data_IF_051418376459
#
_entry.id   IF_051418376459
#
_cell.length_a   1.000
_cell.length_b   1.000
_cell.length_c   1.000
_cell.angle_alpha   90.00
_cell.angle_beta   90.00
_cell.angle_gamma   90.00
#
_symmetry.space_group_name_H-M   'P 1'
#
loop_
_entity.id
_entity.type
_entity.pdbx_description
1 polymer ?
#
# COMPACT_ATOMS: atom_id res chain seq x y z
N UNK A 1 -10.00 19.95 9.15
CA UNK A 1 -11.33 19.70 7.37
C UNK A 1 -10.09 18.84 6.47
N UNK A 2 -10.55 18.21 5.99
CA UNK A 2 -9.78 16.89 5.67
C UNK A 2 -9.79 17.17 3.69
N UNK A 3 -9.29 18.64 3.47
CA UNK A 3 -9.72 19.02 2.38
C UNK A 3 -8.24 19.37 1.33
N UNK A 4 -7.11 19.05 2.11
CA UNK A 4 -5.89 18.82 1.44
C UNK A 4 -5.95 17.58 0.65
N UNK A 5 -4.48 17.63 -0.21
CA UNK A 5 -4.66 16.40 -1.09
C UNK A 5 -3.82 15.14 -0.85
N UNK A 6 -4.40 14.20 -1.06
CA UNK A 6 -3.59 12.93 -1.09
C UNK A 6 -1.65 12.69 -1.28
N UNK A 7 -1.61 14.08 -2.32
CA UNK A 7 -0.29 14.06 -2.42
C UNK A 7 0.84 14.43 -0.77
N UNK A 8 0.25 15.80 -0.40
CA UNK A 8 0.63 16.16 0.85
C UNK A 8 1.20 15.21 1.82
N UNK A 9 0.50 13.73 1.90
CA UNK A 9 0.72 12.73 2.81
C UNK A 9 0.72 11.69 2.64
N UNK A 10 0.58 11.22 1.31
CA UNK A 10 1.48 9.90 0.54
C UNK A 10 2.91 9.63 0.78
N UNK A 11 3.26 8.23 1.07
CA UNK A 11 4.56 7.72 0.89
C UNK A 11 5.29 7.74 -0.33
N UNK A 12 5.89 8.21 -0.96
CA UNK A 12 6.66 7.80 -2.62
C UNK A 12 7.91 7.06 -2.35
N UNK A 13 8.66 6.85 -1.64
CA UNK A 13 9.65 5.81 -1.00
C UNK A 13 9.16 3.93 -1.09
N UNK A 14 8.62 4.28 -2.36
CA UNK A 14 7.76 2.66 -2.48
C UNK A 14 8.69 1.82 -2.26
N UNK A 15 8.07 0.49 -1.89
CA UNK A 15 9.06 -1.04 -2.02
C UNK A 15 8.11 -2.00 -2.86
N UNK A 16 8.07 -2.56 -4.28
CA UNK A 16 7.59 -3.33 -4.93
C UNK A 16 7.99 -4.21 -5.76
N UNK A 17 7.31 -5.04 -5.57
CA UNK A 17 7.23 -6.57 -6.98
C UNK A 17 7.08 -6.90 -8.48
N UNK A 18 7.51 -7.16 -8.47
CA UNK A 18 7.16 -7.83 -9.80
C UNK A 18 6.13 -8.90 -9.77
N UNK A 19 4.81 -9.47 -10.70
CA UNK A 19 4.52 -10.59 -10.78
C UNK A 19 5.16 -11.80 -10.92
N UNK A 20 5.99 -11.35 -11.08
CA UNK A 20 6.87 -12.82 -11.60
C UNK A 20 8.17 -12.94 -10.10
N UNK A 21 8.14 -12.25 -9.30
CA UNK A 21 8.91 -12.10 -8.08
C UNK A 21 8.20 -13.54 -7.18
N UNK A 22 8.86 -13.88 -6.43
CA UNK A 22 8.71 -15.20 -5.51
C UNK A 22 7.67 -14.66 -4.08
N UNK A 23 7.30 -15.73 -3.60
CA UNK A 23 6.43 -14.78 -2.08
C UNK A 23 7.31 -14.50 -0.59
N UNK A 24 9.11 -15.29 -1.45
CA UNK A 24 9.69 -15.32 -0.52
C UNK A 24 10.34 -13.90 -0.80
N UNK A 25 10.33 -12.98 -1.67
CA UNK A 25 10.58 -11.73 -1.57
C UNK A 25 9.77 -10.61 -1.22
N UNK A 26 8.42 -11.01 -1.28
CA UNK A 26 7.44 -10.16 -0.41
C UNK A 26 7.81 -10.13 0.58
N UNK A 27 7.88 -11.74 1.20
CA UNK A 27 8.08 -11.69 2.69
C UNK A 27 9.29 -11.04 3.58
N UNK A 28 10.29 -10.76 2.49
CA UNK A 28 11.47 -9.87 3.18
C UNK A 28 11.50 -8.30 3.06
N UNK A 29 10.51 -8.04 2.09
CA UNK A 29 10.21 -6.44 2.27
C UNK A 29 9.59 -6.54 3.51
N UNK A 30 8.20 -6.97 3.62
CA UNK A 30 7.41 -6.98 4.58
C UNK A 30 7.82 -6.89 5.74
N UNK A 31 9.08 -7.93 6.17
CA UNK A 31 9.66 -7.91 7.43
C UNK A 31 10.84 -6.84 8.05
N UNK A 32 12.07 -6.80 6.82
CA UNK A 32 12.82 -5.91 6.67
C UNK A 32 12.48 -4.24 6.65
N UNK A 33 11.44 -3.68 6.66
CA UNK A 33 10.92 -2.46 6.22
C UNK A 33 9.64 -2.52 7.22
N UNK A 34 8.90 -3.13 7.65
CA UNK A 34 8.11 -2.97 9.03
C UNK A 34 6.89 -2.55 8.49
N UNK A 35 6.66 -3.16 7.00
CA UNK A 35 5.45 -2.81 5.98
C UNK A 35 4.69 -3.92 6.08
N UNK A 36 3.05 -3.44 5.64
CA UNK A 36 2.30 -4.83 5.52
C UNK A 36 1.35 -4.72 4.38
N UNK A 37 1.66 -3.87 3.62
CA UNK A 37 1.16 -3.81 1.80
C UNK A 37 2.19 -3.79 0.98
N UNK A 38 2.45 -4.40 0.24
CA UNK A 38 3.74 -4.29 -1.22
C UNK A 38 2.80 -4.05 -2.45
N UNK A 39 3.17 -3.08 -2.99
CA UNK A 39 2.38 -2.65 -4.26
C UNK A 39 2.96 -3.44 -5.74
N UNK A 40 2.18 -4.57 -6.37
CA UNK A 40 2.84 -5.30 -7.65
C UNK A 40 2.82 -4.17 -8.47
N UNK A 41 3.80 -3.96 -9.46
CA UNK A 41 3.83 -3.38 -10.47
C UNK A 41 4.89 -4.32 -11.58
N UNK A 42 4.20 -3.83 -13.03
CA UNK A 42 4.72 -4.31 -14.37
C UNK A 42 5.43 -2.89 -14.92
N UNK A 43 6.63 -3.01 -14.78
CA UNK A 43 7.67 -1.83 -14.96
C UNK A 43 7.15 -0.62 -13.50
N UNK A 44 6.39 0.43 -14.12
CA UNK A 44 5.76 1.65 -13.48
C UNK A 44 4.24 1.64 -12.69
N UNK A 45 3.63 0.49 -14.30
CA UNK A 45 2.26 0.31 -13.88
C UNK A 45 1.79 -0.68 -12.54
N UNK A 46 0.97 0.15 -11.76
CA UNK A 46 0.26 -0.60 -10.88
C UNK A 46 -0.58 -1.96 -11.39
N UNK A 47 -0.45 -3.03 -10.74
CA UNK A 47 -0.97 -4.54 -11.06
C UNK A 47 -1.92 -5.56 -10.16
N UNK A 48 -1.39 -4.81 -9.27
CA UNK A 48 -1.91 -5.63 -7.88
C UNK A 48 -0.68 -5.15 -6.39
N UNK A 49 -1.67 -5.88 -5.07
CA UNK A 49 -1.47 -5.59 -4.24
C UNK A 49 -1.29 -6.96 -3.48
N UNK A 50 -0.23 -7.11 -2.62
CA UNK A 50 -0.06 -7.94 -1.82
C UNK A 50 0.14 -7.63 -0.30
N UNK A 51 -0.35 -8.68 1.02
CA UNK A 51 -0.44 -7.95 1.98
C UNK A 51 0.40 -9.05 3.05
N UNK A 52 0.35 -8.79 4.46
CA UNK A 52 0.74 -9.66 5.61
C UNK A 52 -0.93 -10.61 5.56
N UNK A 53 -1.64 -10.36 5.15
CA UNK A 53 -3.10 -10.93 5.59
C UNK A 53 -2.95 -11.75 4.30
N UNK A 54 -2.65 -11.80 3.32
CA UNK A 54 -2.47 -12.35 1.35
C UNK A 54 -1.29 -13.93 1.87
N UNK A 55 -0.01 -13.62 2.44
CA UNK A 55 0.47 -14.47 2.95
C UNK A 55 0.28 -15.42 3.74
N UNK A 56 -0.52 -14.87 5.38
CA UNK A 56 -1.37 -15.50 6.53
C UNK A 56 -2.19 -16.77 5.46
N UNK A 57 -3.10 -16.13 5.05
CA UNK A 57 -4.36 -16.78 4.48
C UNK A 57 -3.90 -17.77 3.51
N UNK A 58 -2.79 -17.44 2.74
CA UNK A 58 -2.52 -18.64 1.37
C UNK A 58 -2.01 -20.21 2.52
N UNK A 59 -2.06 -20.14 3.90
CA UNK A 59 -2.27 -21.59 4.37
C UNK A 59 -1.04 -22.21 3.57
N UNK A 60 0.21 -21.69 3.07
CA UNK A 60 1.27 -22.82 2.59
C UNK A 60 2.28 -23.02 3.42
N UNK A 61 3.57 -23.62 3.88
CA UNK A 61 4.59 -23.65 4.42
C UNK A 61 5.97 -22.95 4.04
N UNK A 62 6.09 -22.17 4.34
CA UNK A 62 7.20 -21.31 4.37
C UNK A 62 8.23 -21.53 3.69
N UNK A 63 8.45 -23.16 3.26
CA UNK A 63 9.67 -23.86 2.05
C UNK A 63 9.17 -23.44 0.83
N UNK A 64 7.54 -23.48 0.53
CA UNK A 64 7.04 -23.80 -0.57
C UNK A 64 7.29 -21.78 -1.41
N UNK A 65 7.69 -20.82 -0.38
CA UNK A 65 7.24 -19.29 -1.07
C UNK A 65 8.42 -19.21 -1.95
N UNK A 66 9.36 -19.56 -2.31
CA UNK A 66 10.37 -19.46 -3.53
C UNK A 66 9.81 -20.21 -4.69
N UNK A 67 8.78 -20.98 -4.36
CA UNK A 67 8.42 -21.97 -5.99
C UNK A 67 6.90 -20.86 -6.09
N UNK A 68 6.65 -20.21 -5.42
CA UNK A 68 5.20 -19.47 -5.66
C UNK A 68 5.42 -18.26 -5.72
N UNK A 69 4.65 -17.71 -6.98
CA UNK A 69 4.90 -16.31 -8.16
C UNK A 69 3.83 -15.69 -7.33
N UNK A 70 4.13 -13.90 -6.93
CA UNK A 70 3.32 -12.71 -6.36
C UNK A 70 2.16 -12.59 -7.48
N UNK A 71 2.24 -12.86 -8.81
CA UNK A 71 0.87 -13.05 -9.67
C UNK A 71 -0.14 -14.17 -8.99
N UNK A 72 -0.18 -15.42 -8.28
CA UNK A 72 -0.63 -16.58 -8.12
C UNK A 72 -1.51 -15.64 -6.63
N UNK A 73 -1.19 -14.34 -6.12
CA UNK A 73 -1.68 -14.81 -4.90
C UNK A 73 -2.31 -12.97 -4.48
N UNK A 74 -1.51 -12.20 -5.14
CA UNK A 74 -1.96 -10.51 -5.30
C UNK A 74 -3.74 -10.63 -5.43
N UNK A 75 -4.02 -9.34 -5.30
CA UNK A 75 -5.13 -8.89 -5.22
C UNK A 75 -4.96 -7.89 -6.21
N UNK A 76 -5.92 -8.28 -7.73
CA UNK A 76 -6.00 -7.28 -8.48
C UNK A 76 -7.14 -6.78 -8.79
N UNK A 77 -7.79 -6.64 -7.60
CA UNK A 77 -8.95 -5.47 -8.05
C UNK A 77 -8.95 -4.45 -6.70
N UNK A 78 -8.06 -3.23 -7.05
CA UNK A 78 -7.93 -2.81 -5.87
C UNK A 78 -8.76 -1.47 -6.16
N UNK A 79 -8.89 -0.95 -4.82
CA UNK A 79 -9.04 0.72 -4.93
C UNK A 79 -8.00 1.65 -4.91
N UNK A 80 -7.80 2.54 -5.96
CA UNK A 80 -6.65 3.60 -5.97
C UNK A 80 -7.39 4.47 -5.89
N UNK A 81 -6.31 6.03 -5.56
CA UNK A 81 -6.88 7.34 -5.66
C UNK A 81 -5.87 8.22 -6.66
N UNK A 82 -5.74 9.24 -6.98
CA UNK A 82 -5.10 10.28 -7.41
C UNK A 82 -4.58 10.99 -6.42
N UNK A 83 -3.20 11.42 -6.66
CA UNK A 83 -2.53 12.35 -5.97
C UNK A 83 -3.13 13.77 -5.29
N UNK A 84 -4.03 14.65 -6.37
CA UNK A 84 -5.08 15.48 -6.63
C UNK A 84 -6.26 15.23 -5.52
N UNK A 85 -6.33 13.77 -4.98
CA UNK A 85 -7.86 13.04 -4.15
C UNK A 85 -7.70 14.08 -2.67
N UNK A 86 -8.59 14.44 -2.45
CA UNK A 86 -8.73 14.67 -1.11
C UNK A 86 -8.61 13.67 0.29
N UNK A 87 -7.65 13.74 1.17
CA UNK A 87 -7.76 12.89 2.23
C UNK A 87 -8.69 12.39 2.52
N UNK A 88 -9.74 13.59 2.45
CA UNK A 88 -11.46 13.02 2.97
C UNK A 88 -11.91 11.69 2.26
N UNK A 89 -11.81 11.80 0.50
CA UNK A 89 -11.69 10.59 0.03
C UNK A 89 -10.93 8.99 0.25
N UNK A 90 -9.75 9.37 0.99
CA UNK A 90 -9.27 8.38 1.50
C UNK A 90 -9.67 7.47 2.92
N UNK A 91 -10.13 8.62 3.15
CA UNK A 91 -10.63 8.31 4.91
C UNK A 91 -12.01 7.45 4.56
N UNK A 92 -13.36 7.89 3.66
CA UNK A 92 -13.74 7.78 3.47
C UNK A 92 -13.19 6.03 2.93
N UNK A 93 -12.84 5.61 1.92
CA UNK A 93 -12.48 4.01 1.82
C UNK A 93 -12.16 3.13 2.95
N UNK A 94 -11.18 4.10 3.63
CA UNK A 94 -10.51 3.27 4.99
C UNK A 94 -11.75 3.03 5.72
N UNK A 95 -13.12 3.81 6.11
CA UNK A 95 -14.13 3.76 6.86
C UNK A 95 -15.39 2.41 6.36
N UNK A 96 -15.69 2.51 4.69
CA UNK A 96 -16.16 1.59 4.01
C UNK A 96 -15.86 0.78 4.02
N UNK A 97 -14.65 0.06 3.84
CA UNK A 97 -13.69 -1.07 3.36
C UNK A 97 -12.30 -1.41 4.39
N UNK A 98 -12.30 -2.33 5.35
CA UNK A 98 -11.08 -3.18 6.07
C UNK A 98 -10.01 -2.87 5.73
N UNK A 99 -9.61 -1.54 4.38
CA UNK A 99 -8.12 -1.93 3.95
C UNK A 99 -7.76 -0.67 4.78
N UNK A 100 -6.35 -0.64 5.32
CA UNK A 100 -5.62 -0.22 5.63
C UNK A 100 -4.42 0.76 4.89
N UNK A 101 -4.22 0.26 3.53
CA UNK A 101 -3.52 1.17 2.57
C UNK A 101 -3.74 1.04 1.20
N UNK A 102 -4.27 2.43 0.72
CA UNK A 102 -4.58 2.38 -0.40
C UNK A 102 -3.68 3.13 -1.56
N UNK A 103 -3.36 2.43 -2.65
CA UNK A 103 -2.28 2.54 -3.69
C UNK A 103 -2.58 4.34 -4.18
N UNK A 104 -1.44 4.98 -4.58
CA UNK A 104 -1.81 6.30 -5.39
C UNK A 104 -1.55 5.96 -7.03
N UNK A 105 -2.15 6.51 -7.91
CA UNK A 105 -1.77 5.97 -9.10
C UNK A 105 -1.93 7.65 -10.23
N UNK A 106 -0.99 7.91 -11.02
CA UNK A 106 -0.89 8.67 -11.91
C UNK A 106 -0.64 8.51 -12.99
N UNK A 107 -1.61 8.66 -14.37
CA UNK A 107 -1.58 7.99 -15.11
C UNK A 107 -0.85 6.90 -15.40
N UNK A 108 -1.95 5.67 -14.97
CA UNK A 108 -1.60 4.38 -14.58
C UNK A 108 -0.50 3.66 -13.69
N UNK A 109 0.41 4.69 -13.63
CA UNK A 109 1.64 4.38 -12.74
C UNK A 109 1.57 4.54 -11.07
N UNK A 110 2.08 3.58 -10.57
CA UNK A 110 2.18 3.69 -9.23
C UNK A 110 3.02 5.06 -8.88
N UNK A 111 2.60 6.14 -7.87
CA UNK A 111 2.93 7.11 -7.58
C UNK A 111 3.65 7.48 -6.29
N UNK A 112 2.31 6.84 -5.20
CA UNK A 112 2.53 6.61 -4.04
C UNK A 112 1.68 5.36 -3.70
N UNK A 113 2.08 5.39 -1.92
CA UNK A 113 0.70 4.70 -1.08
C UNK A 113 0.28 6.17 0.18
N UNK A 114 -0.86 5.87 0.29
CA UNK A 114 -1.47 6.06 1.59
C UNK A 114 -1.84 5.05 2.50
N UNK A 115 -1.96 5.65 3.96
CA UNK A 115 -2.49 4.76 4.72
C UNK A 115 -2.98 5.69 5.90
N UNK A 116 -4.05 4.71 6.39
CA UNK A 116 -4.94 5.18 7.89
C UNK A 116 -4.15 6.26 8.88
N UNK A 117 -2.67 5.56 8.50
CA UNK A 117 -2.27 5.94 9.78
C UNK A 117 -1.26 7.47 9.04
N UNK A 118 -1.27 7.42 8.18
CA UNK A 118 -0.85 8.80 7.54
C UNK A 118 -1.82 9.79 7.73
N UNK A 119 -3.44 9.61 7.44
CA UNK A 119 -3.93 10.36 7.72
C UNK A 119 -4.63 10.63 8.77
N UNK A 120 -4.09 9.72 10.25
CA UNK A 120 -4.04 10.02 11.98
C UNK A 120 -2.61 10.90 12.09
N UNK A 121 -1.91 10.78 11.47
CA UNK A 121 -0.61 11.16 11.61
C UNK A 121 -0.49 12.76 11.37
N UNK A 122 -0.90 12.69 10.02
CA UNK A 122 -1.45 14.17 9.72
C UNK A 122 -1.87 15.03 10.57
N UNK A 123 -3.38 14.82 10.73
CA UNK A 123 -4.43 15.65 11.66
C UNK A 123 -3.54 15.68 13.12
N UNK A 124 -3.08 14.63 13.61
CA UNK A 124 -2.56 14.78 14.93
C UNK A 124 -1.10 15.62 14.97
N UNK A 125 -0.45 16.10 13.80
CA UNK A 125 0.66 16.77 13.63
C UNK A 125 0.29 18.16 13.59
N UNK A 126 -1.02 18.59 12.53
CA UNK A 126 -1.46 19.63 12.83
C UNK A 126 -2.01 20.04 13.80
N UNK A 127 -2.92 19.44 14.53
CA UNK A 127 -3.44 19.68 16.04
C UNK A 127 -2.26 20.05 17.01
N UNK A 128 -0.87 19.33 17.28
CA UNK A 128 -0.21 18.84 18.11
C UNK A 128 1.49 19.53 17.13
N UNK A 129 1.48 20.48 16.63
CA UNK A 129 2.87 20.55 15.98
C UNK A 129 3.89 20.30 17.04
N UNK A 130 5.08 20.02 16.77
CA UNK A 130 6.07 19.76 17.40
C UNK A 130 6.59 20.87 18.17
N UNK A 131 6.90 20.82 19.75
CA UNK A 131 7.74 22.38 20.12
C UNK A 131 8.58 22.56 19.97
N UNK A 132 8.92 23.56 19.10
CA UNK A 132 10.61 24.34 18.58
C UNK A 132 11.02 24.44 19.78
#
# INVERSE_FOLDING_TARGET
>A
MMNETVADIMSTELKTVAPADSLQRVKEILMAHRIHHVPVVDGKKLVGLVTTYDLFKLNIDHKDYDATKVSDVMTTKLAVIEPSDKIGTAAEIFMEHLFHAVPVVSEGNLVGIVTSFDILKYEYTKEYPPRA
#
